data_IF_734884131169
#
_entry.id   IF_734884131169
#
_cell.length_a   1.000
_cell.length_b   1.000
_cell.length_c   1.000
_cell.angle_alpha   90.00
_cell.angle_beta   90.00
_cell.angle_gamma   90.00
#
_symmetry.space_group_name_H-M   'P 1'
#
loop_
_entity.id
_entity.type
_entity.pdbx_description
1 polymer ?
#
# COMPACT_ATOMS: atom_id res chain seq x y z
N UNK A 1 -22.89 32.46 -3.96
CA UNK A 1 -22.93 31.11 -3.94
C UNK A 1 -21.14 30.58 -3.37
N UNK A 2 -20.94 29.92 -2.07
CA UNK A 2 -19.41 29.64 -1.88
C UNK A 2 -20.24 27.86 -1.20
N UNK A 3 -18.87 27.12 -1.75
CA UNK A 3 -18.79 25.85 -1.41
C UNK A 3 -18.81 25.60 0.30
N UNK A 4 -19.95 24.92 0.73
CA UNK A 4 -19.97 24.64 2.69
C UNK A 4 -18.78 23.07 3.07
N UNK A 5 -18.61 22.62 1.45
CA UNK A 5 -17.93 21.58 1.98
C UNK A 5 -18.88 20.12 1.14
N UNK A 6 -18.33 18.85 1.56
CA UNK A 6 -18.44 17.75 0.36
C UNK A 6 -18.41 16.59 0.89
N UNK A 7 -19.29 15.70 0.55
CA UNK A 7 -19.45 14.28 1.59
C UNK A 7 -18.89 13.11 0.56
N UNK A 8 -18.25 12.37 0.84
CA UNK A 8 -17.74 11.14 0.10
C UNK A 8 -18.55 9.53 0.54
N UNK A 9 -19.54 8.83 -0.50
CA UNK A 9 -20.51 8.00 0.16
C UNK A 9 -19.35 6.43 -0.86
N UNK A 10 -18.61 6.01 0.37
CA UNK A 10 -18.08 4.32 -0.85
C UNK A 10 -19.28 3.30 -0.32
N UNK A 11 -19.47 3.06 -2.26
CA UNK A 11 -20.19 1.68 -2.34
C UNK A 11 -19.18 0.95 -2.62
N UNK A 12 -19.79 -0.73 -2.24
CA UNK A 12 -18.60 -1.90 -2.62
C UNK A 12 -17.55 -1.62 -3.05
N UNK A 13 -16.79 -1.88 -2.41
CA UNK A 13 -15.24 -2.55 -1.67
C UNK A 13 -15.05 -4.41 -2.16
N UNK A 14 -14.23 -4.66 -3.34
CA UNK A 14 -14.72 -5.77 -3.60
C UNK A 14 -13.73 -6.61 -2.87
N UNK A 15 -14.47 -6.91 -1.86
CA UNK A 15 -13.78 -7.98 -0.52
C UNK A 15 -13.15 -8.80 -1.42
N UNK A 16 -13.33 -9.81 -2.50
CA UNK A 16 -12.79 -11.07 -2.96
C UNK A 16 -11.19 -10.33 -3.52
N UNK A 17 -11.18 -9.17 -3.93
CA UNK A 17 -9.46 -8.87 -4.36
C UNK A 17 -8.93 -8.64 -3.47
N UNK A 18 -9.27 -8.88 -2.10
CA UNK A 18 -7.90 -8.92 -1.21
C UNK A 18 -7.76 -10.30 -0.82
N UNK A 19 -8.65 -11.32 -1.16
CA UNK A 19 -7.69 -12.47 -1.26
C UNK A 19 -7.23 -13.07 -2.27
N UNK A 20 -7.55 -12.88 -3.72
CA UNK A 20 -7.61 -13.47 -4.75
C UNK A 20 -7.26 -12.78 -5.70
N UNK A 21 -6.23 -12.45 -6.65
CA UNK A 21 -6.02 -12.04 -7.50
C UNK A 21 -5.84 -12.93 -8.87
N UNK A 22 -6.20 -12.14 -10.05
CA UNK A 22 -6.17 -12.95 -11.39
C UNK A 22 -5.07 -13.10 -11.80
N UNK A 23 -4.35 -13.78 -12.75
CA UNK A 23 -3.19 -13.87 -13.30
C UNK A 23 -2.66 -12.42 -14.00
N UNK A 24 -1.38 -12.05 -13.25
CA UNK A 24 -1.02 -10.50 -14.06
C UNK A 24 -1.90 -9.28 -13.22
N UNK A 25 -2.58 -9.45 -12.37
CA UNK A 25 -3.29 -8.34 -11.52
C UNK A 25 -2.77 -8.35 -10.52
N UNK A 26 -2.77 -6.83 -9.27
CA UNK A 26 -2.42 -6.57 -8.49
C UNK A 26 -3.76 -6.64 -7.59
N UNK A 27 -2.82 -6.27 -6.27
CA UNK A 27 -3.97 -5.73 -4.93
C UNK A 27 -3.80 -4.59 -4.77
N UNK A 28 -4.71 -3.94 -4.31
CA UNK A 28 -4.54 -2.72 -3.62
C UNK A 28 -3.37 -1.75 -3.88
N UNK A 29 -3.25 -0.25 -4.66
CA UNK A 29 -2.26 0.02 -4.83
C UNK A 29 -1.33 0.39 -3.29
N UNK A 30 -2.16 0.75 -2.21
CA UNK A 30 -1.87 1.45 -1.33
C UNK A 30 -0.70 0.59 -0.51
N UNK A 31 -0.66 -1.27 -0.65
CA UNK A 31 0.21 -2.07 -0.28
C UNK A 31 1.66 -1.90 -0.92
N UNK A 32 1.60 -1.84 -2.06
CA UNK A 32 2.89 -1.48 -3.26
C UNK A 32 2.99 -0.22 -3.00
N UNK A 33 2.75 1.05 -2.49
CA UNK A 33 2.73 2.19 -2.47
C UNK A 33 3.68 2.24 -0.88
N UNK A 34 3.04 1.94 -0.30
CA UNK A 34 3.08 1.66 1.33
C UNK A 34 5.45 0.65 1.26
N UNK A 35 5.25 -0.11 0.60
CA UNK A 35 6.05 -1.19 0.86
C UNK A 35 7.39 -0.45 0.06
N UNK A 36 7.24 0.15 -1.09
CA UNK A 36 8.00 0.82 -2.29
C UNK A 36 8.57 2.12 -1.07
N UNK A 37 7.51 3.17 -0.77
CA UNK A 37 8.06 4.45 -0.05
C UNK A 37 7.81 4.85 1.01
N UNK A 38 7.66 3.85 1.65
CA UNK A 38 8.06 4.32 3.08
C UNK A 38 8.80 4.35 3.95
N UNK A 39 9.54 5.71 4.70
CA UNK A 39 11.01 5.46 5.22
C UNK A 39 11.34 3.92 6.03
N UNK A 40 12.50 3.98 5.99
CA UNK A 40 13.13 2.56 6.20
C UNK A 40 13.29 2.93 8.01
N UNK A 41 12.66 3.49 8.94
CA UNK A 41 12.06 3.38 10.55
C UNK A 41 10.68 3.06 10.46
N UNK A 42 9.61 3.74 9.19
CA UNK A 42 8.20 3.17 9.19
C UNK A 42 8.68 1.60 8.79
N UNK A 43 9.21 1.28 7.89
CA UNK A 43 9.20 -0.24 7.07
C UNK A 43 9.29 -1.40 8.22
N UNK A 44 10.44 -0.64 8.86
CA UNK A 44 11.33 -1.72 10.01
C UNK A 44 10.26 -2.33 11.17
N UNK A 45 9.69 -0.33 11.60
CA UNK A 45 8.27 -0.16 12.83
C UNK A 45 7.48 -1.33 12.31
N UNK A 46 6.76 -1.23 11.33
CA UNK A 46 5.73 -2.13 10.57
C UNK A 46 6.07 -3.54 10.35
N UNK A 47 7.15 -4.29 10.28
CA UNK A 47 7.83 -5.69 9.62
C UNK A 47 7.43 -5.02 8.60
N UNK A 48 7.66 -4.77 7.67
CA UNK A 48 7.36 -5.24 6.06
C UNK A 48 8.44 -5.54 5.62
N UNK A 49 8.06 -6.43 4.56
CA UNK A 49 8.63 -7.27 3.45
C UNK A 49 8.61 -6.97 2.08
N UNK A 50 9.44 -7.47 1.14
CA UNK A 50 8.94 -7.65 -0.02
C UNK A 50 7.62 -8.15 -0.27
N UNK A 51 6.84 -7.82 -1.51
CA UNK A 51 5.42 -7.98 -1.85
C UNK A 51 4.82 -9.30 -2.16
N UNK A 52 6.25 -10.57 -2.35
CA UNK A 52 6.36 -12.07 -2.64
C UNK A 52 6.34 -12.68 -1.08
N UNK A 53 6.58 -12.09 -0.07
CA UNK A 53 6.47 -12.38 1.39
C UNK A 53 4.95 -12.39 1.97
N UNK A 54 3.85 -11.90 1.29
CA UNK A 54 2.56 -11.84 1.80
C UNK A 54 2.00 -12.84 1.04
N UNK A 55 0.75 -13.36 1.99
CA UNK A 55 0.30 -14.55 1.00
C UNK A 55 -0.67 -13.30 0.30
N UNK A 56 -1.33 -12.52 0.37
CA UNK A 56 -2.69 -11.80 -0.34
C UNK A 56 -2.07 -10.79 -1.36
N UNK A 57 -0.39 -10.54 -1.54
CA UNK A 57 0.47 -10.33 -2.81
C UNK A 57 0.76 -11.30 -3.25
N UNK A 58 1.49 -12.13 -2.99
CA UNK A 58 2.54 -13.04 -3.60
C UNK A 58 1.56 -14.18 -4.91
N UNK A 59 0.28 -14.09 -5.33
CA UNK A 59 -0.27 -14.91 -5.86
C UNK A 59 -1.03 -13.85 -7.36
N UNK A 60 -0.31 -12.33 -7.26
CA UNK A 60 -0.46 -11.45 -8.09
C UNK A 60 1.01 -11.15 -8.69
N UNK A 61 0.90 -10.17 -9.09
CA UNK A 61 2.23 -9.63 -9.55
C UNK A 61 2.72 -8.72 -8.68
N UNK A 62 3.94 -8.47 -8.40
CA UNK A 62 4.86 -8.90 -6.97
C UNK A 62 5.62 -7.19 -7.45
N UNK A 63 5.40 -6.93 -8.60
CA UNK A 63 6.06 -6.04 -9.22
C UNK A 63 6.10 -4.44 -8.97
N UNK A 64 6.53 -3.85 -8.70
CA UNK A 64 6.44 -1.59 -8.70
C UNK A 64 5.90 -1.06 -9.88
N UNK A 65 5.40 -0.15 -9.84
CA UNK A 65 5.17 0.74 -10.83
C UNK A 65 6.38 2.21 -10.97
N UNK A 66 6.57 2.47 -11.76
CA UNK A 66 8.13 3.48 -12.02
C UNK A 66 7.06 4.73 -13.13
N UNK A 67 6.77 5.73 -13.13
CA UNK A 67 6.79 6.48 -13.89
C UNK A 67 8.51 6.89 -14.71
N UNK A 68 8.27 7.08 -16.28
CA UNK A 68 9.63 7.57 -17.01
C UNK A 68 9.85 8.49 -16.55
N UNK A 69 10.93 8.61 -16.41
CA UNK A 69 11.82 9.66 -16.06
C UNK A 69 11.59 9.73 -14.49
N UNK A 70 11.15 8.89 -13.32
CA UNK A 70 11.26 9.41 -12.11
C UNK A 70 12.12 9.09 -11.72
N UNK A 71 12.79 10.08 -10.49
CA UNK A 71 13.76 10.09 -9.89
C UNK A 71 13.42 9.01 -8.26
N UNK A 72 12.61 8.81 -8.00
CA UNK A 72 12.09 8.08 -7.05
C UNK A 72 12.40 6.35 -7.32
N UNK A 73 13.67 6.23 -6.03
CA UNK A 73 13.88 4.74 -5.97
C UNK A 73 13.66 3.73 -5.04
N UNK A 74 13.06 2.48 -5.20
CA UNK A 74 12.88 1.65 -4.31
C UNK A 74 14.05 1.01 -3.86
N UNK A 75 14.44 1.03 -2.24
CA UNK A 75 15.35 0.29 -2.37
C UNK A 75 15.37 -1.05 -2.32
N UNK A 76 16.70 -1.87 -2.85
CA UNK A 76 17.12 -3.60 -3.08
C UNK A 76 16.44 -4.61 -2.19
N UNK A 77 16.53 -4.20 -0.85
CA UNK A 77 15.53 -4.76 0.18
C UNK A 77 14.15 -5.04 0.20
N UNK A 78 13.35 -4.29 -0.63
CA UNK A 78 12.05 -4.02 -0.91
C UNK A 78 11.47 -4.61 -2.43
N UNK A 79 13.12 -5.45 -2.53
CA UNK A 79 12.06 -5.89 -3.93
C UNK A 79 11.97 -7.41 -4.03
N UNK A 80 11.26 -7.99 -4.66
CA UNK A 80 10.53 -9.28 -4.75
C UNK A 80 11.88 -9.62 -6.02
N UNK A 81 11.51 -11.27 -5.86
CA UNK A 81 12.20 -12.23 -6.93
C UNK A 81 11.43 -11.98 -7.98
N UNK A 82 9.97 -11.69 -8.13
CA UNK A 82 9.69 -11.38 -9.86
C UNK A 82 10.38 -10.19 -10.07
N UNK A 83 10.42 -8.86 -9.44
CA UNK A 83 10.75 -7.62 -9.65
C UNK A 83 12.16 -7.90 -10.13
N UNK A 84 12.55 -8.24 -9.13
CA UNK A 84 14.57 -8.43 -9.52
C UNK A 84 14.68 -8.84 -10.57
N UNK A 85 13.77 -10.30 -11.40
CA UNK A 85 14.30 -10.47 -12.58
C UNK A 85 13.52 -9.80 -13.48
N UNK A 86 12.06 -9.36 -13.65
CA UNK A 86 11.42 -8.26 -14.80
C UNK A 86 12.12 -7.23 -14.76
N UNK A 87 12.51 -6.37 -13.78
CA UNK A 87 12.22 -4.80 -13.59
C UNK A 87 11.03 -4.58 -12.99
N UNK A 88 11.31 -3.13 -13.02
CA UNK A 88 9.90 -1.89 -12.83
C UNK A 88 8.95 -2.35 -13.78
N UNK A 89 7.86 -1.85 -13.56
CA UNK A 89 6.53 -1.77 -14.45
C UNK A 89 6.08 -0.57 -14.78
N UNK A 90 6.80 0.40 -16.00
CA UNK A 90 6.38 1.52 -16.64
C UNK A 90 4.98 1.71 -16.72
N UNK A 91 4.44 2.97 -16.37
CA UNK A 91 3.51 3.66 -16.29
C UNK A 91 2.92 5.49 -16.28
N UNK A 92 2.64 5.57 -17.09
CA UNK A 92 2.51 7.76 -17.54
C UNK A 92 1.97 8.20 -16.09
N UNK A 93 1.46 7.44 -15.44
CA UNK A 93 0.47 8.00 -14.35
C UNK A 93 0.81 7.57 -12.98
N UNK A 94 1.34 6.25 -12.36
CA UNK A 94 1.52 5.43 -11.59
C UNK A 94 2.80 5.54 -11.47
N UNK A 95 3.19 5.91 -10.17
CA UNK A 95 4.12 5.60 -9.40
C UNK A 95 4.75 4.95 -7.85
N UNK A 96 4.79 3.90 -7.58
CA UNK A 96 4.44 3.38 -6.07
C UNK A 96 5.08 3.85 -5.27
N UNK A 97 6.71 4.55 -5.69
CA UNK A 97 6.98 5.03 -4.58
C UNK A 97 7.05 6.81 -4.81
N UNK A 98 6.68 7.23 -5.27
CA UNK A 98 6.18 8.92 -5.67
C UNK A 98 5.13 8.77 -4.95
N UNK A 99 3.74 8.33 -5.05
CA UNK A 99 2.59 8.31 -4.67
C UNK A 99 2.43 7.94 -3.10
N UNK A 100 3.24 7.26 -2.95
CA UNK A 100 3.48 7.35 -1.14
C UNK A 100 3.27 8.34 -0.21
N UNK A 101 4.74 9.45 -1.17
CA UNK A 101 4.94 10.74 -1.06
C UNK A 101 3.51 11.51 -0.87
N UNK A 102 3.02 11.33 -1.66
CA UNK A 102 1.78 12.42 -2.26
C UNK A 102 0.77 12.03 -0.94
N UNK A 103 0.19 10.60 -0.89
CA UNK A 103 -0.36 10.39 0.00
C UNK A 103 0.22 11.06 1.65
N UNK A 104 1.08 10.51 1.98
CA UNK A 104 1.69 10.86 3.05
C UNK A 104 1.32 12.77 3.26
N UNK A 105 1.73 13.52 2.24
CA UNK A 105 1.21 14.59 2.08
C UNK A 105 0.30 15.25 2.13
N UNK A 106 -0.96 14.26 1.57
CA UNK A 106 -2.80 14.36 1.32
C UNK A 106 -3.27 14.27 2.88
N UNK A 107 -2.68 12.88 3.55
CA UNK A 107 -3.11 12.84 5.06
C UNK A 107 -2.61 13.91 5.66
N UNK A 108 -1.54 15.01 5.90
CA UNK A 108 -1.05 15.33 6.62
C UNK A 108 -1.80 16.96 6.00
N UNK A 109 -2.22 17.48 5.25
CA UNK A 109 -3.34 18.52 4.93
C UNK A 109 -4.60 18.29 5.42
N UNK A 110 -4.78 17.56 4.98
CA UNK A 110 -6.01 16.30 5.58
C UNK A 110 -6.04 16.38 7.46
N UNK A 111 -5.41 16.91 8.16
CA UNK A 111 -5.11 17.32 9.63
C UNK A 111 -4.99 15.97 10.57
N UNK A 112 -4.15 14.96 9.83
CA UNK A 112 -3.91 14.11 10.30
C UNK A 112 -2.39 13.87 10.39
N UNK A 113 -1.89 13.69 11.91
CA UNK A 113 -0.27 13.68 12.15
C UNK A 113 0.64 12.74 11.86
N UNK A 114 1.68 12.66 11.68
CA UNK A 114 2.57 11.24 11.36
C UNK A 114 1.67 10.58 12.60
N UNK A 115 1.91 10.37 13.19
CA UNK A 115 1.76 9.77 14.75
C UNK A 115 -0.12 9.40 14.54
N UNK A 116 -1.11 9.73 14.36
CA UNK A 116 -2.38 9.42 14.03
C UNK A 116 -2.48 8.53 12.53
N UNK A 117 -1.26 8.55 11.49
CA UNK A 117 -1.42 8.09 10.25
C UNK A 117 -0.94 6.59 10.80
N UNK A 118 0.69 7.02 11.39
CA UNK A 118 1.08 5.94 12.12
C UNK A 118 0.50 4.75 12.58
N UNK A 119 -0.20 5.29 13.91
CA UNK A 119 -0.73 4.24 15.26
C UNK A 119 -2.12 3.77 14.79
N UNK A 120 -2.95 4.47 14.44
CA UNK A 120 -4.55 4.35 13.97
C UNK A 120 -4.86 3.24 13.10
N UNK A 121 -4.27 4.36 11.63
CA UNK A 121 -4.47 3.70 10.34
C UNK A 121 -3.83 2.72 9.63
N UNK A 122 -2.51 2.87 10.37
CA UNK A 122 -1.95 1.31 9.86
C UNK A 122 -1.45 0.56 11.10
N UNK A 123 -1.73 0.58 12.58
CA UNK A 123 -1.44 -0.37 13.32
C UNK A 123 -2.58 -1.13 14.71
N UNK A 124 -4.11 -0.27 14.41
CA UNK A 124 -4.81 -0.68 15.34
C UNK A 124 -5.61 -2.03 14.82
N UNK A 125 -5.47 -2.64 15.19
CA UNK A 125 -6.93 -4.02 15.82
C UNK A 125 -7.67 -3.98 17.02
N UNK A 126 -8.19 -2.69 17.13
CA UNK A 126 -9.15 -1.93 17.55
C UNK A 126 -10.07 -1.40 16.96
N UNK A 127 -10.99 -1.28 17.13
CA UNK A 127 -12.38 -0.77 16.43
C UNK A 127 -12.82 -0.92 14.95
N UNK A 128 -12.70 -2.38 15.03
CA UNK A 128 -13.27 -2.57 13.29
C UNK A 128 -14.31 -4.10 13.99
N UNK A 129 -15.23 -3.55 14.92
CA UNK A 129 -16.73 -4.35 14.79
C UNK A 129 -17.88 -3.47 14.24
N UNK A 130 -17.29 -2.22 13.09
CA UNK A 130 -18.81 -1.65 12.57
C UNK A 130 -17.97 -1.27 10.98
N UNK A 131 -16.86 -1.52 10.46
CA UNK A 131 -16.96 -1.46 8.90
C UNK A 131 -16.20 -2.84 8.50
N UNK A 132 -16.97 -3.83 8.14
CA UNK A 132 -16.30 -5.30 7.52
C UNK A 132 -14.80 -5.35 6.32
N UNK A 133 -14.01 -4.32 6.95
CA UNK A 133 -12.87 -4.18 5.85
C UNK A 133 -11.84 -4.33 7.04
N UNK A 134 -11.07 -5.91 6.38
CA UNK A 134 -10.35 -6.27 7.76
C UNK A 134 -8.89 -5.34 7.58
N UNK A 135 -8.66 -4.76 7.97
CA UNK A 135 -7.21 -3.73 8.55
C UNK A 135 -6.01 -4.32 7.82
N UNK A 136 -5.32 -3.55 6.66
CA UNK A 136 -4.21 -3.20 6.20
C UNK A 136 -3.70 -4.16 6.90
N UNK A 137 -3.41 -4.06 8.12
CA UNK A 137 -2.36 -4.83 9.54
C UNK A 137 -2.69 -6.26 9.23
N UNK A 138 -3.99 -6.72 9.07
CA UNK A 138 -4.44 -8.07 9.43
C UNK A 138 -3.74 -8.87 7.69
N UNK A 139 -3.84 -8.10 6.83
CA UNK A 139 -3.56 -8.75 5.38
C UNK A 139 -1.86 -8.77 5.71
N UNK A 140 -1.35 -7.45 6.55
CA UNK A 140 0.41 -7.69 6.17
C UNK A 140 0.59 -8.89 7.38
N UNK A 141 -0.16 -9.23 8.70
CA UNK A 141 0.34 -10.21 9.43
C UNK A 141 0.37 -11.36 9.33
N UNK A 142 -0.51 -11.81 7.86
CA UNK A 142 -0.26 -13.16 7.22
C UNK A 142 1.16 -13.29 6.48
N UNK A 143 1.91 -13.44 7.25
CA UNK A 143 3.70 -13.88 6.95
C UNK A 143 3.28 -15.27 6.67
N UNK A 144 3.48 -15.91 5.74
CA UNK A 144 4.19 -17.37 6.28
C UNK A 144 5.31 -17.76 7.07
N UNK A 145 5.16 -17.80 8.47
CA UNK A 145 5.65 -18.31 9.15
C UNK A 145 5.85 -19.87 8.42
N UNK A 146 7.18 -19.66 7.93
CA UNK A 146 8.13 -21.24 8.20
C UNK A 146 8.75 -21.08 9.39
#
# INVERSE_FOLDING_TARGET
>A
DKVAGGFVSHYLLEKSRLCRQANGERNYHIFYQLIAGAPTDLYKRLRLAPPDKFKYLKYGTTTFFARPGSKSTIAPDRLSEQAKKVGMLTDAIVDDAADFSHLSDALGRAGLSPNEVLYPVWFQQVTLRRIGIAPIAAILSQRDTV
#
